data_IF_632909201952
#
_entry.id   IF_632909201952
#
_cell.length_a   1.000
_cell.length_b   1.000
_cell.length_c   1.000
_cell.angle_alpha   90.00
_cell.angle_beta   90.00
_cell.angle_gamma   90.00
#
_symmetry.space_group_name_H-M   'P 1'
#
loop_
_entity.id
_entity.type
_entity.pdbx_description
1 polymer ?
#
# COMPACT_ATOMS: atom_id res chain seq x y z
N UNK A 1 -20.61 5.07 15.80
CA UNK A 1 -19.80 3.89 15.41
C UNK A 1 -18.92 3.65 16.09
N UNK A 2 -18.51 3.02 16.97
CA UNK A 2 -17.12 3.02 17.63
C UNK A 2 -16.22 1.93 17.20
N UNK A 3 -15.11 1.41 16.35
CA UNK A 3 -14.33 0.38 15.60
C UNK A 3 -13.22 0.25 16.66
N UNK A 4 -12.68 -0.91 17.14
CA UNK A 4 -11.35 -1.58 17.01
C UNK A 4 -10.51 -1.59 16.40
N UNK A 5 -9.92 -1.22 15.35
CA UNK A 5 -8.58 -1.62 15.20
C UNK A 5 -7.12 -2.08 15.61
N UNK A 6 -7.17 -3.14 14.97
CA UNK A 6 -6.44 -4.07 15.64
C UNK A 6 -4.83 -4.23 14.61
N UNK A 7 -3.67 -4.03 14.77
CA UNK A 7 -2.43 -4.45 13.60
C UNK A 7 -0.98 -4.59 14.34
N UNK A 8 -0.30 -4.86 13.82
CA UNK A 8 1.01 -5.43 14.79
C UNK A 8 1.78 -3.72 14.65
N UNK A 9 2.56 -3.89 15.84
CA UNK A 9 3.68 -3.16 16.44
C UNK A 9 4.65 -2.73 15.20
N UNK A 10 5.03 -1.57 14.87
CA UNK A 10 6.09 -1.00 13.97
C UNK A 10 7.08 -0.51 15.03
N UNK A 11 7.50 -0.79 16.12
CA UNK A 11 8.12 0.44 17.63
C UNK A 11 7.36 1.44 17.51
N UNK A 12 6.21 1.23 17.81
CA UNK A 12 4.88 2.08 18.64
C UNK A 12 4.29 2.78 17.73
N UNK A 13 4.18 2.07 16.69
CA UNK A 13 3.24 2.87 15.44
C UNK A 13 2.72 1.51 14.69
N UNK A 14 1.46 1.65 14.42
CA UNK A 14 0.79 1.35 12.94
C UNK A 14 1.68 1.19 11.64
N UNK A 15 1.54 0.48 10.42
CA UNK A 15 2.28 0.70 9.24
C UNK A 15 1.59 2.35 8.72
N UNK A 16 1.83 3.49 8.20
CA UNK A 16 1.53 4.58 7.73
C UNK A 16 -0.18 4.71 7.15
N UNK A 17 -0.26 3.72 6.52
CA UNK A 17 -1.35 3.48 5.27
C UNK A 17 -2.62 3.17 6.26
N UNK A 18 -2.14 2.57 7.86
CA UNK A 18 -2.95 2.22 8.59
C UNK A 18 -3.49 3.48 9.42
N UNK A 19 -2.46 4.22 9.92
CA UNK A 19 -2.41 5.42 10.64
C UNK A 19 -3.68 6.13 9.70
N UNK A 20 -3.08 6.59 8.21
CA UNK A 20 -4.16 7.36 7.52
C UNK A 20 -5.45 7.06 7.52
N UNK A 21 -5.48 6.00 7.21
CA UNK A 21 -6.98 5.44 7.41
C UNK A 21 -7.91 5.31 8.83
N UNK A 22 -6.90 5.61 9.69
CA UNK A 22 -7.53 5.73 11.52
C UNK A 22 -8.03 7.51 11.49
N UNK A 23 -6.82 8.31 10.19
CA UNK A 23 -7.71 9.85 10.70
C UNK A 23 -8.71 9.98 9.99
N UNK A 24 -8.62 9.17 8.72
CA UNK A 24 -9.97 9.60 7.65
C UNK A 24 -11.21 8.68 7.94
N UNK A 25 -11.20 7.75 8.98
CA UNK A 25 -12.23 7.36 9.55
C UNK A 25 -12.60 8.66 10.96
N UNK A 26 -11.92 8.53 11.64
CA UNK A 26 -12.06 9.63 12.45
C UNK A 26 -12.35 10.89 12.10
N UNK A 27 -12.36 11.39 10.59
CA UNK A 27 -12.89 13.07 10.26
C UNK A 27 -14.15 12.75 9.84
N UNK A 28 -14.35 11.41 9.91
CA UNK A 28 -15.89 11.16 9.33
C UNK A 28 -16.80 10.78 10.56
N UNK A 29 -16.32 11.04 11.38
CA UNK A 29 -16.92 10.96 12.91
C UNK A 29 -16.91 9.79 13.63
N UNK A 30 -16.26 8.30 12.69
CA UNK A 30 -16.11 7.41 13.56
C UNK A 30 -15.04 7.37 15.17
N UNK A 31 -15.04 6.55 15.96
CA UNK A 31 -14.51 6.91 17.56
C UNK A 31 -13.70 5.41 17.11
N UNK A 32 -12.75 5.68 16.88
CA UNK A 32 -11.62 4.62 16.35
C UNK A 32 -10.51 4.51 17.87
N UNK A 33 -11.06 3.42 18.19
CA UNK A 33 -9.58 2.41 19.25
C UNK A 33 -8.69 1.54 18.47
N UNK A 34 -7.75 1.40 19.33
CA UNK A 34 -6.13 1.10 18.69
C UNK A 34 -5.57 0.10 19.46
N UNK A 35 -5.27 -1.34 19.20
CA UNK A 35 -4.99 -2.24 19.75
C UNK A 35 -3.61 -2.43 19.04
N UNK A 36 -2.79 -2.62 19.34
CA UNK A 36 -1.55 -2.51 19.14
C UNK A 36 -0.95 -4.37 19.38
N UNK A 37 -0.64 -5.10 18.36
CA UNK A 37 0.18 -6.17 18.88
C UNK A 37 1.63 -6.14 18.94
N UNK A 38 2.04 -6.37 20.22
CA UNK A 38 3.81 -5.94 20.32
C UNK A 38 4.64 -7.24 19.96
N UNK A 39 3.69 -8.38 20.40
CA UNK A 39 4.68 -9.90 20.16
C UNK A 39 4.35 -10.53 18.65
N UNK A 40 5.57 -11.57 19.11
CA UNK A 40 5.71 -12.02 17.23
C UNK A 40 5.57 -13.39 17.29
N UNK A 41 5.36 -14.12 16.22
CA UNK A 41 4.71 -15.54 16.28
C UNK A 41 3.16 -15.41 16.40
N UNK A 42 2.84 -16.54 16.01
CA UNK A 42 1.81 -17.38 16.29
C UNK A 42 1.39 -17.65 17.81
N UNK A 43 2.43 -18.29 18.75
CA UNK A 43 2.40 -17.79 20.27
C UNK A 43 2.05 -16.69 21.12
N UNK A 44 3.00 -15.79 20.40
CA UNK A 44 2.57 -14.44 20.73
C UNK A 44 1.45 -13.96 20.69
N UNK A 45 1.28 -14.13 19.46
CA UNK A 45 -0.40 -13.57 19.31
C UNK A 45 -1.41 -13.80 20.45
N UNK A 46 -1.54 -15.62 20.29
CA UNK A 46 -2.62 -15.54 21.06
C UNK A 46 -2.26 -15.26 22.06
N UNK A 47 -1.18 -14.97 23.16
CA UNK A 47 -0.89 -14.52 24.70
C UNK A 47 -1.56 -13.12 24.99
N UNK A 48 -1.70 -12.62 23.01
CA UNK A 48 -2.65 -11.05 23.60
C UNK A 48 -3.77 -11.33 23.84
N UNK A 49 -4.37 -12.16 23.48
CA UNK A 49 -5.85 -12.41 23.66
C UNK A 49 -6.78 -12.26 25.17
N UNK A 50 -6.20 -12.50 25.64
CA UNK A 50 -6.98 -11.99 27.05
C UNK A 50 -6.82 -10.50 27.27
N UNK A 51 -5.30 -10.45 26.87
CA UNK A 51 -5.26 -8.47 26.94
C UNK A 51 -7.01 -7.61 25.71
N UNK A 52 -6.65 -8.45 24.44
CA UNK A 52 -7.49 -8.10 23.87
C UNK A 52 -9.23 -7.80 24.17
N UNK A 53 -9.58 -9.22 24.67
CA UNK A 53 -11.10 -9.70 25.29
C UNK A 53 -11.28 -8.49 27.12
N UNK A 54 -9.77 -7.93 27.54
CA UNK A 54 -10.11 -6.99 28.64
C UNK A 54 -10.55 -5.55 27.91
N UNK A 55 -9.64 -5.33 26.62
CA UNK A 55 -10.02 -3.80 26.11
C UNK A 55 -11.47 -3.92 25.56
N UNK A 56 -11.96 -5.11 24.32
CA UNK A 56 -13.14 -5.02 23.96
C UNK A 56 -14.34 -4.98 25.21
N UNK A 57 -13.90 -6.02 26.29
CA UNK A 57 -14.91 -5.20 27.44
C UNK A 57 -15.06 -3.99 27.64
N UNK A 58 -14.38 -3.00 27.71
CA UNK A 58 -14.16 -2.35 28.58
C UNK A 58 -14.56 -0.75 27.65
N UNK A 59 -13.96 -0.89 26.22
CA UNK A 59 -14.06 -0.14 25.25
C UNK A 59 -15.74 -0.67 24.09
N UNK A 60 -16.01 -1.43 24.62
CA UNK A 60 -17.61 -1.98 23.66
C UNK A 60 -17.23 -1.28 22.07
N UNK A 61 -16.44 -1.62 21.35
CA UNK A 61 -16.87 -1.89 20.22
C UNK A 61 -17.55 -2.23 19.40
N UNK A 62 -18.42 -1.50 18.21
CA UNK A 62 -19.43 -2.19 17.72
C UNK A 62 -18.44 -2.86 16.45
N UNK A 63 -17.69 -2.79 15.87
CA UNK A 63 -16.62 -4.02 15.10
C UNK A 63 -15.41 -3.56 15.50
N UNK A 64 -14.87 -5.00 15.29
CA UNK A 64 -13.09 -4.94 15.19
C UNK A 64 -12.92 -4.90 13.81
N UNK A 65 -11.76 -4.40 13.34
CA UNK A 65 -10.99 -3.84 12.06
C UNK A 65 -9.69 -4.72 12.50
N UNK A 66 -8.93 -5.98 11.77
CA UNK A 66 -8.13 -5.97 11.91
C UNK A 66 -7.36 -6.01 10.86
N UNK A 67 -5.95 -5.44 10.84
CA UNK A 67 -5.03 -5.59 9.48
C UNK A 67 -4.06 -7.16 9.54
N UNK A 68 -4.00 -7.16 8.59
CA UNK A 68 -3.73 -8.67 8.17
C UNK A 68 -3.90 -10.12 8.63
N UNK A 69 -4.28 -11.38 7.90
CA UNK A 69 -4.59 -12.59 8.36
C UNK A 69 -4.20 -13.07 10.11
N UNK A 70 -3.35 -13.02 10.33
CA UNK A 70 -2.75 -13.28 11.64
C UNK A 70 -3.26 -12.26 12.86
N UNK A 71 -3.71 -10.92 12.86
CA UNK A 71 -4.49 -9.95 13.48
C UNK A 71 -5.82 -10.58 13.60
N UNK A 72 -6.00 -10.99 11.83
CA UNK A 72 -7.65 -11.78 12.04
C UNK A 72 -7.87 -12.75 12.91
N UNK A 73 -7.02 -13.52 12.88
CA UNK A 73 -7.13 -14.86 13.84
C UNK A 73 -7.13 -14.28 15.05
N UNK A 74 -6.26 -13.68 15.47
CA UNK A 74 -6.75 -13.07 16.79
C UNK A 74 -7.68 -12.30 17.21
N UNK A 75 -8.38 -11.82 16.21
CA UNK A 75 -9.73 -10.97 16.32
C UNK A 75 -11.14 -11.44 16.24
N UNK A 76 -10.69 -12.72 15.64
CA UNK A 76 -11.68 -13.49 15.72
C UNK A 76 -12.04 -14.64 16.85
N UNK A 77 -11.10 -15.04 17.35
CA UNK A 77 -10.96 -15.71 18.96
C UNK A 77 -11.77 -14.87 20.19
N UNK A 78 -12.13 -13.72 19.93
CA UNK A 78 -12.57 -13.36 20.97
C UNK A 78 -13.97 -13.70 20.96
N UNK A 79 -14.96 -13.73 19.68
CA UNK A 79 -16.02 -14.34 19.67
C UNK A 79 -17.37 -13.30 20.00
N UNK A 80 -17.12 -12.12 20.50
CA UNK A 80 -18.14 -11.18 20.89
C UNK A 80 -18.48 -10.20 19.83
N UNK A 81 -17.80 -9.50 19.18
CA UNK A 81 -17.94 -8.49 18.21
C UNK A 81 -17.63 -8.80 17.20
N UNK A 82 -17.80 -8.51 15.91
CA UNK A 82 -17.87 -8.88 14.38
C UNK A 82 -16.48 -8.60 14.00
N UNK A 83 -15.86 -9.67 13.12
CA UNK A 83 -14.41 -9.16 12.54
C UNK A 83 -14.67 -8.70 11.18
N UNK A 84 -13.90 -7.46 10.86
CA UNK A 84 -13.21 -7.21 9.66
C UNK A 84 -12.15 -7.55 9.66
N UNK A 85 -11.73 -8.60 8.55
CA UNK A 85 -10.58 -8.48 7.97
C UNK A 85 -9.78 -8.01 6.52
N UNK A 86 -8.84 -7.25 6.60
CA UNK A 86 -8.13 -6.63 5.44
C UNK A 86 -6.98 -7.32 5.28
N UNK A 87 -6.47 -7.68 4.28
CA UNK A 87 -5.30 -8.48 3.80
C UNK A 87 -4.06 -8.35 2.97
N UNK A 88 -3.54 -7.36 2.82
CA UNK A 88 -2.29 -6.58 2.44
C UNK A 88 -1.68 -7.00 1.40
N UNK A 89 -1.37 -8.13 1.20
CA UNK A 89 -0.85 -8.85 0.10
C UNK A 89 0.66 -10.02 0.41
N UNK A 90 1.28 -9.40 1.56
CA UNK A 90 2.20 -10.11 2.08
C UNK A 90 1.50 -11.48 3.04
N UNK A 91 0.34 -11.14 3.50
CA UNK A 91 -0.22 -12.04 4.20
C UNK A 91 -0.95 -13.24 3.28
N UNK A 92 -1.28 -12.94 1.87
CA UNK A 92 -2.10 -13.64 0.77
C UNK A 92 -0.26 -14.11 -0.24
N UNK A 93 0.00 -13.63 -0.57
CA UNK A 93 1.56 -14.22 -1.32
C UNK A 93 2.51 -14.69 -0.94
N UNK A 94 2.35 -15.11 0.40
CA UNK A 94 3.45 -15.96 1.22
C UNK A 94 3.29 -16.95 1.82
N UNK A 95 3.12 -18.14 1.06
CA UNK A 95 2.43 -19.62 1.69
C UNK A 95 2.75 -19.57 3.07
N UNK A 96 3.81 -19.53 3.92
CA UNK A 96 3.61 -19.63 5.16
C UNK A 96 2.45 -19.05 6.06
N UNK A 97 2.09 -17.58 5.65
CA UNK A 97 1.30 -16.72 6.23
C UNK A 97 0.48 -17.22 5.46
N UNK A 98 -0.39 -17.41 4.48
CA UNK A 98 -1.72 -17.69 3.95
C UNK A 98 -2.45 -18.96 4.35
N UNK A 99 -1.98 -19.76 5.37
CA UNK A 99 -2.23 -20.98 6.04
C UNK A 99 -3.18 -20.17 7.58
N UNK A 100 -2.68 -19.00 7.74
CA UNK A 100 -3.48 -18.49 8.83
C UNK A 100 -4.41 -17.18 8.31
N UNK A 101 -3.91 -16.91 7.36
CA UNK A 101 -5.22 -15.81 6.61
C UNK A 101 -6.34 -16.72 6.27
N UNK A 102 -6.25 -17.90 5.81
CA UNK A 102 -7.48 -18.92 5.24
C UNK A 102 -8.47 -19.26 6.68
N UNK A 103 -7.59 -19.14 7.71
CA UNK A 103 -8.11 -19.00 8.83
C UNK A 103 -9.21 -18.04 9.25
N UNK A 104 -8.92 -16.87 9.30
CA UNK A 104 -9.11 -15.36 9.66
C UNK A 104 -10.03 -15.39 8.66
N UNK A 105 -10.15 -15.24 6.71
CA UNK A 105 -11.15 -15.30 6.10
C UNK A 105 -12.46 -16.53 6.24
N UNK A 106 -11.93 -17.28 7.03
CA UNK A 106 -13.41 -18.38 7.31
C UNK A 106 -14.01 -17.48 8.60
N UNK A 107 -13.45 -17.19 9.49
CA UNK A 107 -13.97 -16.65 10.72
C UNK A 107 -14.76 -15.57 10.82
N UNK A 108 -13.84 -14.86 9.90
CA UNK A 108 -14.45 -13.08 9.33
C UNK A 108 -15.27 -12.83 9.22
N UNK A 109 -16.68 -11.55 9.71
CA UNK A 109 -18.08 -11.22 9.68
C UNK A 109 -17.60 -11.03 7.88
N UNK A 110 -16.46 -10.00 7.34
CA UNK A 110 -16.44 -9.42 6.34
C UNK A 110 -14.71 -9.72 6.32
N UNK A 111 -14.50 -9.44 4.71
CA UNK A 111 -12.90 -9.82 4.36
C UNK A 111 -12.41 -8.58 3.48
N UNK A 112 -11.63 -8.31 3.41
CA UNK A 112 -11.26 -6.65 2.15
C UNK A 112 -9.85 -7.01 1.95
N UNK A 113 -9.92 -7.06 0.64
CA UNK A 113 -8.97 -7.53 0.00
C UNK A 113 -8.67 -6.31 -0.96
N UNK A 114 -6.83 -5.93 -0.81
CA UNK A 114 -6.35 -4.56 -1.72
C UNK A 114 -6.38 -4.92 -3.16
N UNK A 115 -5.93 -6.15 -3.07
CA UNK A 115 -6.10 -6.23 -5.25
C UNK A 115 -7.01 -7.24 -5.46
N UNK A 116 -7.12 -7.47 -6.94
CA UNK A 116 -7.88 -8.54 -7.83
C UNK A 116 -7.39 -9.65 -7.68
N UNK A 117 -5.72 -9.36 -7.86
CA UNK A 117 -4.78 -10.98 -7.70
C UNK A 117 -5.30 -11.78 -6.17
N UNK A 118 -5.03 -10.87 -4.93
CA UNK A 118 -5.32 -11.39 -3.73
C UNK A 118 -6.98 -11.89 -3.51
N UNK A 119 -7.77 -11.40 -4.55
CA UNK A 119 -8.94 -11.95 -4.72
C UNK A 119 -9.00 -13.02 -5.11
N UNK A 120 -7.89 -13.54 -6.22
CA UNK A 120 -8.44 -14.78 -7.48
C UNK A 120 -7.32 -15.29 -6.52
N UNK A 121 -6.36 -15.37 -6.14
CA UNK A 121 -5.17 -16.52 -5.18
C UNK A 121 -6.84 -17.07 -4.16
N UNK A 122 -7.21 -15.80 -3.32
CA UNK A 122 -7.89 -16.73 -1.83
C UNK A 122 -9.20 -17.12 -2.07
N UNK A 123 -9.71 -17.20 -3.43
CA UNK A 123 -10.90 -17.19 -3.81
C UNK A 123 -10.06 -18.98 -4.83
N UNK A 124 -9.62 -19.29 -5.37
CA UNK A 124 -8.80 -19.72 -6.04
C UNK A 124 -8.50 -21.31 -5.14
N UNK A 125 -7.60 -20.93 -3.61
CA UNK A 125 -7.32 -21.36 -2.96
C UNK A 125 -8.14 -21.92 -1.27
N UNK A 126 -9.61 -21.24 -1.64
CA UNK A 126 -10.49 -21.54 -0.40
C UNK A 126 -11.47 -22.88 -0.79
N UNK A 127 -11.64 -23.54 -0.04
CA UNK A 127 -12.85 -24.97 -0.37
C UNK A 127 -14.06 -24.14 -0.32
N UNK A 128 -14.04 -22.62 0.38
CA UNK A 128 -15.13 -22.18 0.68
C UNK A 128 -15.61 -20.75 -0.12
N UNK A 129 -15.48 -21.07 -1.47
CA UNK A 129 -14.88 -19.95 -2.59
C UNK A 129 -16.57 -18.72 -2.81
N UNK A 130 -17.33 -20.01 -2.67
CA UNK A 130 -18.83 -19.05 -2.77
C UNK A 130 -18.91 -18.54 -1.50
N UNK A 131 -19.23 -19.16 -0.61
CA UNK A 131 -19.24 -17.70 0.74
C UNK A 131 -18.27 -16.81 0.88
N UNK A 132 -17.11 -17.51 0.52
CA UNK A 132 -16.11 -16.15 0.80
C UNK A 132 -16.53 -15.01 -0.01
N UNK A 133 -16.83 -15.23 -1.62
CA UNK A 133 -17.41 -14.40 -2.35
C UNK A 133 -18.00 -13.24 -1.97
N UNK A 134 -19.48 -13.75 -1.05
CA UNK A 134 -20.34 -13.18 -0.59
C UNK A 134 -20.15 -12.05 0.91
N UNK A 135 -18.89 -12.25 1.34
CA UNK A 135 -18.39 -11.48 2.52
C UNK A 135 -16.96 -11.07 2.46
N UNK A 136 -16.82 -10.40 0.76
CA UNK A 136 -15.54 -10.05 0.96
C UNK A 136 -16.13 -8.26 0.15
N UNK A 137 -14.88 -8.07 -0.22
CA UNK A 137 -14.49 -6.72 -0.80
C UNK A 137 -13.55 -6.79 -1.39
N UNK A 138 -13.26 -6.13 -2.88
CA UNK A 138 -11.99 -5.25 -3.11
C UNK A 138 -11.85 -4.21 -3.13
N UNK A 139 -11.19 -3.82 -2.04
CA UNK A 139 -10.84 -2.55 -1.56
C UNK A 139 -9.56 -1.89 -0.86
N UNK A 140 -8.79 -1.25 -1.97
CA UNK A 140 -7.21 -0.75 -1.90
C UNK A 140 -7.37 0.01 -0.88
N UNK A 141 -5.91 0.22 -0.38
CA UNK A 141 -6.00 1.40 0.38
C UNK A 141 -6.21 2.78 0.05
N UNK A 142 -6.21 3.82 0.93
CA UNK A 142 -6.54 5.50 0.09
C UNK A 142 -5.63 5.80 0.39
N UNK A 143 -5.29 6.70 -0.48
CA UNK A 143 -4.05 8.01 -0.20
C UNK A 143 -4.58 9.27 -0.35
N UNK A 144 -3.72 10.17 0.85
CA UNK A 144 -4.05 11.12 1.07
C UNK A 144 -3.73 11.85 -0.02
N UNK A 145 -5.03 12.82 -0.48
CA UNK A 145 -5.04 13.89 -1.62
C UNK A 145 -5.05 15.06 -1.22
N UNK A 146 -4.43 15.54 0.14
CA UNK A 146 -4.71 17.10 0.11
C UNK A 146 -3.72 18.27 -0.98
N UNK A 147 -3.63 19.58 -0.83
CA UNK A 147 -3.25 20.72 -2.06
C UNK A 147 -2.29 20.41 -1.82
N UNK A 148 -1.95 21.09 -0.34
CA UNK A 148 -1.02 20.95 0.44
C UNK A 148 0.40 20.36 0.35
N UNK A 149 0.33 18.95 -0.10
CA UNK A 149 1.22 18.36 -0.66
C UNK A 149 1.72 17.94 -1.88
N UNK A 150 1.35 19.12 -2.99
CA UNK A 150 1.49 19.65 -4.19
C UNK A 150 2.77 20.52 -4.70
N UNK A 151 3.80 20.61 -5.04
CA UNK A 151 4.77 21.79 -5.58
C UNK A 151 5.05 21.25 -6.40
N UNK A 152 5.55 22.33 -7.17
CA UNK A 152 6.16 22.61 -8.74
C UNK A 152 7.21 21.63 -8.43
N UNK A 153 7.89 21.10 -9.34
CA UNK A 153 8.95 20.29 -9.65
C UNK A 153 10.25 20.76 -9.34
N UNK A 154 9.92 22.31 -9.89
CA UNK A 154 11.23 23.04 -9.31
C UNK A 154 11.68 23.66 -7.97
N UNK A 155 10.01 23.91 -7.34
CA UNK A 155 10.13 24.45 -6.01
C UNK A 155 10.42 23.01 -5.43
N UNK A 156 10.40 21.88 -5.59
CA UNK A 156 10.63 20.92 -4.60
C UNK A 156 12.09 20.47 -4.36
N UNK A 157 13.04 20.35 -5.75
CA UNK A 157 14.21 20.16 -6.15
C UNK A 157 15.00 21.38 -5.59
N UNK A 158 14.44 22.57 -5.36
CA UNK A 158 15.04 23.94 -4.91
C UNK A 158 14.87 23.42 -3.59
N UNK A 159 14.03 22.73 -2.69
CA UNK A 159 13.60 22.57 -1.29
C UNK A 159 14.83 21.50 -0.96
N UNK A 160 15.17 20.31 -2.14
CA UNK A 160 15.82 19.68 -1.90
C UNK A 160 17.43 19.92 -2.18
N UNK A 161 17.62 20.87 -2.32
CA UNK A 161 19.26 21.17 -3.01
C UNK A 161 19.31 20.58 -4.24
N UNK A 162 18.88 20.05 -5.12
CA UNK A 162 18.82 19.02 -6.35
C UNK A 162 19.28 19.72 -7.69
N UNK A 163 20.13 19.78 -8.23
CA UNK A 163 20.56 20.54 -9.38
C UNK A 163 19.15 20.12 -10.88
N UNK A 164 19.66 21.23 -11.80
CA UNK A 164 18.51 21.00 -12.68
C UNK A 164 18.90 19.80 -13.52
N UNK A 165 20.31 19.55 -13.82
CA UNK A 165 21.10 18.77 -14.83
C UNK A 165 21.03 17.37 -14.13
N UNK A 166 20.86 17.38 -13.07
CA UNK A 166 20.33 15.65 -12.30
C UNK A 166 19.04 15.23 -12.44
N UNK A 167 19.30 13.99 -13.09
CA UNK A 167 17.86 13.04 -12.84
C UNK A 167 17.76 12.16 -11.88
N UNK A 168 16.41 12.50 -10.98
CA UNK A 168 16.08 11.79 -9.97
C UNK A 168 15.49 11.00 -10.31
N UNK A 169 15.84 9.49 -9.92
CA UNK A 169 14.90 8.08 -9.89
C UNK A 169 14.87 7.20 -8.85
N UNK A 170 13.52 7.53 -8.20
CA UNK A 170 13.25 6.73 -6.76
C UNK A 170 13.04 5.79 -6.67
N UNK A 171 13.94 5.38 -5.80
CA UNK A 171 13.59 3.65 -5.62
C UNK A 171 12.55 3.18 -4.89
N UNK A 172 11.19 2.38 -4.79
CA UNK A 172 9.93 2.76 -4.58
C UNK A 172 10.20 1.58 -2.94
N UNK A 173 11.13 1.71 -2.34
CA UNK A 173 11.68 1.23 -1.35
C UNK A 173 12.90 1.26 -0.54
N UNK A 174 14.06 0.66 0.64
CA UNK A 174 15.04 0.44 0.98
C UNK A 174 15.76 -0.46 0.17
N UNK A 175 17.19 0.19 -0.12
CA UNK A 175 17.87 -0.92 -0.59
C UNK A 175 18.40 -2.60 0.12
N UNK A 176 18.00 -2.56 1.29
CA UNK A 176 18.37 -3.44 1.97
C UNK A 176 17.25 -4.63 1.69
N UNK A 177 16.28 -4.35 1.56
CA UNK A 177 14.56 -4.96 1.27
C UNK A 177 14.95 -5.84 0.08
N UNK A 178 15.49 -7.16 0.54
CA UNK A 178 15.63 -8.11 -0.53
C UNK A 178 14.21 -8.16 -1.48
N UNK A 179 13.09 -8.00 -0.83
CA UNK A 179 11.63 -7.64 -1.64
C UNK A 179 11.61 -7.03 -2.86
N UNK A 180 12.52 -5.87 -2.25
CA UNK A 180 12.15 -4.29 -3.85
C UNK A 180 13.66 -4.84 -4.31
N UNK A 181 14.19 -5.61 -4.51
CA UNK A 181 15.50 -5.78 -5.44
C UNK A 181 16.58 -4.80 -5.94
N UNK A 182 16.47 -4.40 -5.26
CA UNK A 182 17.55 -3.24 -5.46
C UNK A 182 18.76 -3.41 -6.39
N UNK A 183 19.07 -4.56 -6.46
CA UNK A 183 20.35 -5.33 -7.71
C UNK A 183 19.92 -4.80 -8.98
N UNK A 184 18.00 -5.32 -9.25
CA UNK A 184 17.67 -4.78 -10.65
C UNK A 184 17.59 -3.84 -10.52
N UNK A 185 17.18 -3.03 -9.69
CA UNK A 185 17.02 -1.25 -10.13
C UNK A 185 18.32 -0.89 -10.10
N UNK A 186 19.10 -0.85 -9.84
CA UNK A 186 21.04 -0.43 -9.61
C UNK A 186 21.20 -0.56 -11.46
N UNK A 187 21.12 -1.86 -12.09
CA UNK A 187 20.97 -2.57 -13.58
C UNK A 187 20.81 -1.82 -14.17
N UNK A 188 19.37 -1.87 -14.13
CA UNK A 188 18.73 -0.87 -14.59
C UNK A 188 18.61 0.31 -15.17
N UNK A 189 19.37 1.06 -13.91
CA UNK A 189 19.80 2.61 -13.66
C UNK A 189 21.17 2.81 -14.75
N UNK A 190 22.25 1.63 -14.37
CA UNK A 190 23.18 1.84 -14.87
C UNK A 190 22.96 1.75 -16.63
N UNK A 191 22.36 0.62 -16.81
CA UNK A 191 21.81 0.34 -18.65
C UNK A 191 21.25 1.51 -18.96
N UNK A 192 20.07 2.20 -18.79
CA UNK A 192 19.42 3.45 -19.14
C UNK A 192 20.40 4.52 -19.02
N UNK A 193 21.59 4.71 -18.47
CA UNK A 193 22.26 5.56 -18.24
C UNK A 193 23.58 5.39 -19.67
N UNK A 194 23.79 4.72 -20.03
CA UNK A 194 24.96 3.79 -21.29
C UNK A 194 23.44 4.56 -22.53
N UNK A 195 22.38 4.13 -22.64
CA UNK A 195 21.88 4.51 -23.55
C UNK A 195 21.45 5.90 -23.84
N UNK A 196 21.72 6.77 -23.28
CA UNK A 196 21.24 7.90 -23.14
C UNK A 196 22.48 8.87 -23.68
N UNK A 197 22.49 9.78 -24.85
CA UNK A 197 23.99 10.34 -25.61
C UNK A 197 23.91 11.52 -24.68
N UNK A 198 22.54 12.25 -24.17
CA UNK A 198 22.90 13.60 -23.14
C UNK A 198 23.35 13.10 -21.85
N UNK A 199 24.32 12.85 -20.80
CA UNK A 199 24.81 12.21 -20.19
C UNK A 199 24.08 13.54 -18.97
N UNK A 200 23.34 13.38 -18.62
CA UNK A 200 22.29 13.23 -17.64
C UNK A 200 22.77 12.57 -16.55
N UNK A 201 23.36 13.08 -15.13
CA UNK A 201 23.84 11.87 -14.41
C UNK A 201 22.06 11.48 -13.42
N UNK A 202 22.06 10.13 -13.95
CA UNK A 202 20.97 9.41 -13.64
C UNK A 202 21.48 9.18 -11.65
N UNK A 203 20.40 9.70 -10.62
CA UNK A 203 20.62 9.21 -9.66
C UNK A 203 19.96 8.62 -9.20
N UNK A 204 19.82 7.35 -8.32
CA UNK A 204 18.80 6.49 -7.79
C UNK A 204 18.98 6.65 -6.30
N UNK A 205 17.60 7.44 -5.94
CA UNK A 205 17.41 7.36 -4.41
C UNK A 205 16.32 6.78 -3.64
N UNK A 206 16.60 6.04 -2.95
CA UNK A 206 16.11 5.22 -1.69
C UNK A 206 14.96 6.01 -0.86
N UNK A 207 13.89 5.45 -1.01
CA UNK A 207 12.54 6.13 -0.17
C UNK A 207 12.81 5.33 1.67
N UNK A 208 13.96 5.81 2.15
CA UNK A 208 13.98 5.47 3.41
C UNK A 208 14.41 6.19 4.26
N UNK A 209 13.80 6.13 5.75
CA UNK A 209 14.15 7.48 6.97
C UNK A 209 13.55 8.55 6.30
N UNK A 210 12.73 9.04 5.43
CA UNK A 210 11.88 10.32 5.12
C UNK A 210 10.46 9.83 5.87
N UNK A 211 9.95 11.16 6.49
CA UNK A 211 8.80 11.74 6.92
C UNK A 211 7.83 11.43 5.72
N UNK A 212 6.56 11.42 5.61
CA UNK A 212 5.22 11.62 4.54
C UNK A 212 5.70 13.03 3.62
N UNK A 213 5.85 14.01 4.26
CA UNK A 213 6.00 15.79 3.69
C UNK A 213 7.68 15.49 2.97
N UNK A 214 8.11 14.89 3.55
CA UNK A 214 9.68 14.52 2.51
C UNK A 214 9.73 13.82 1.23
N UNK A 215 9.02 12.55 1.67
CA UNK A 215 8.28 11.23 0.34
C UNK A 215 7.72 12.43 -0.63
N UNK A 216 6.46 12.93 -0.30
CA UNK A 216 6.27 13.84 -1.12
C UNK A 216 6.83 14.87 -1.79
N UNK A 217 7.47 15.75 -0.98
CA UNK A 217 9.16 16.34 -1.77
C UNK A 217 9.58 15.95 -2.69
N UNK A 218 10.10 14.65 -2.63
CA UNK A 218 10.92 13.80 -3.39
C UNK A 218 10.30 13.11 -4.66
N UNK A 219 8.90 12.72 -4.53
CA UNK A 219 8.17 12.53 -5.45
C UNK A 219 7.80 13.62 -6.55
N UNK A 220 7.91 14.86 -6.02
CA UNK A 220 7.48 16.12 -6.91
C UNK A 220 8.61 16.51 -7.72
N UNK A 221 9.70 16.22 -6.87
CA UNK A 221 11.53 16.63 -7.48
C UNK A 221 11.56 15.54 -8.32
N UNK A 222 11.15 14.30 -8.27
CA UNK A 222 11.62 13.79 -9.36
C UNK A 222 11.39 13.17 -10.81
N UNK A 223 12.11 12.54 -11.70
CA UNK A 223 11.81 12.38 -12.93
C UNK A 223 11.05 11.39 -13.38
N UNK A 224 11.40 9.97 -12.23
CA UNK A 224 10.67 8.66 -12.49
C UNK A 224 10.46 8.55 -10.93
N UNK A 225 9.36 7.38 -10.59
CA UNK A 225 9.54 6.56 -9.62
C UNK A 225 9.99 4.78 -10.36
N UNK A 226 11.12 4.17 -9.81
CA UNK A 226 11.27 2.88 -10.23
C UNK A 226 10.71 1.81 -9.76
N UNK A 227 10.10 0.56 -9.71
CA UNK A 227 9.62 -0.13 -8.73
C UNK A 227 10.43 -1.60 -9.41
N UNK A 228 10.83 -2.47 -8.87
CA UNK A 228 11.31 -3.73 -9.42
C UNK A 228 10.79 -4.87 -8.27
N UNK A 229 10.22 -4.45 -7.71
CA UNK A 229 9.89 -5.53 -6.92
C UNK A 229 9.29 -7.18 -6.84
N UNK A 230 9.74 -7.93 -6.20
CA UNK A 230 9.21 -9.87 -6.61
C UNK A 230 7.57 -9.87 -6.42
N UNK A 231 7.02 -9.06 -5.37
CA UNK A 231 5.68 -9.36 -4.90
C UNK A 231 5.15 -8.22 -4.30
N UNK A 232 3.83 -8.04 -4.77
CA UNK A 232 3.44 -6.93 -3.98
C UNK A 232 1.67 -7.17 -3.87
N UNK A 233 1.19 -6.18 -3.21
CA UNK A 233 -0.18 -6.37 -2.96
C UNK A 233 -1.18 -5.48 -3.63
N UNK A 234 -1.12 -4.31 -3.13
CA UNK A 234 -1.31 -2.96 -3.63
C UNK A 234 -0.34 -1.60 -2.92
N UNK A 235 0.60 -1.89 -3.60
CA UNK A 235 1.34 -0.94 -3.44
C UNK A 235 1.20 0.86 -3.21
N UNK A 236 1.49 1.09 -2.07
CA UNK A 236 1.42 2.42 -1.33
C UNK A 236 1.94 3.48 -2.21
N UNK A 237 3.22 3.66 -2.23
CA UNK A 237 4.29 3.79 -3.45
C UNK A 237 4.27 4.32 -4.66
N UNK A 238 3.10 3.69 -5.52
CA UNK A 238 2.41 3.81 -6.48
C UNK A 238 1.16 4.84 -6.50
N UNK A 239 0.93 4.90 -5.76
CA UNK A 239 -0.41 5.89 -5.67
C UNK A 239 0.17 6.96 -5.03
N UNK A 240 0.85 6.73 -4.00
CA UNK A 240 1.41 8.25 -3.49
C UNK A 240 2.21 8.88 -5.00
N UNK A 241 2.96 8.32 -5.77
CA UNK A 241 3.43 8.59 -7.27
C UNK A 241 2.28 8.87 -7.89
N UNK A 242 1.88 8.49 -8.70
CA UNK A 242 0.44 9.28 -9.00
C UNK A 242 -0.52 10.51 -8.37
N UNK A 243 -0.64 10.35 -6.89
CA UNK A 243 -0.82 11.62 -6.38
C UNK A 243 -0.33 12.64 -6.52
N UNK A 244 1.30 12.19 -6.86
CA UNK A 244 2.34 14.14 -7.10
C UNK A 244 2.37 13.99 -8.73
N UNK A 245 1.63 12.89 -9.42
CA UNK A 245 1.92 13.10 -10.88
C UNK A 245 3.19 12.29 -11.17
N UNK A 246 4.03 11.97 -10.66
CA UNK A 246 5.13 11.29 -10.80
C UNK A 246 5.20 10.45 -11.77
N UNK A 247 5.87 10.35 -12.76
CA UNK A 247 6.17 9.11 -13.84
C UNK A 247 7.01 7.96 -13.02
N UNK A 248 6.19 6.75 -13.47
CA UNK A 248 6.16 5.52 -12.91
C UNK A 248 6.85 4.97 -13.94
N UNK A 249 7.71 4.06 -13.48
CA UNK A 249 8.30 2.21 -14.20
C UNK A 249 8.14 1.86 -13.14
N UNK A 250 7.34 0.52 -13.83
CA UNK A 250 7.07 -0.60 -12.59
C UNK A 250 7.03 -2.12 -13.57
N UNK A 251 8.02 -3.15 -13.12
CA UNK A 251 7.55 -4.25 -13.09
C UNK A 251 5.80 -4.72 -13.06
N UNK A 252 5.83 -5.61 -13.54
CA UNK A 252 3.95 -6.52 -13.56
C UNK A 252 3.79 -6.73 -12.06
N UNK A 253 3.40 -5.93 -11.16
CA UNK A 253 3.36 -6.73 -9.56
C UNK A 253 2.37 -6.02 -9.16
N UNK A 254 1.88 -6.84 -8.10
CA UNK A 254 0.55 -6.56 -7.24
C UNK A 254 -0.98 -5.93 -8.24
N UNK A 255 -1.39 -4.50 -8.20
CA UNK A 255 -2.09 -4.27 -9.10
C UNK A 255 -1.45 -2.94 -9.62
N UNK A 256 -0.29 -2.92 -9.99
CA UNK A 256 0.19 -1.87 -10.61
C UNK A 256 -0.21 -1.45 -11.92
N UNK A 257 -0.43 -3.17 -13.05
CA UNK A 257 -1.25 -2.73 -14.00
C UNK A 257 -2.50 -2.25 -14.35
N UNK A 258 -2.97 -2.68 -13.20
CA UNK A 258 -4.74 -1.87 -13.01
C UNK A 258 -4.28 -0.78 -12.75
N UNK A 259 -4.01 0.30 -11.86
CA UNK A 259 -3.55 1.34 -11.21
C UNK A 259 -3.45 2.48 -12.10
N UNK A 260 -2.48 2.21 -13.32
CA UNK A 260 -1.71 3.10 -13.83
C UNK A 260 -1.88 3.12 -15.69
N UNK A 261 -3.26 2.23 -15.44
CA UNK A 261 -4.11 1.81 -16.67
C UNK A 261 -4.77 3.61 -17.36
N UNK A 262 -3.81 3.75 -18.50
CA UNK A 262 -5.00 4.99 -18.84
C UNK A 262 -3.62 5.96 -18.16
N UNK A 263 -3.62 6.08 -17.22
CA UNK A 263 -2.22 6.78 -16.81
C UNK A 263 -1.13 7.18 -17.56
N UNK A 264 -0.50 8.66 -18.33
CA UNK A 264 0.34 9.23 -19.27
C UNK A 264 2.02 9.19 -18.66
N UNK A 265 3.01 8.63 -19.09
CA UNK A 265 4.13 8.70 -18.23
C UNK A 265 4.21 7.45 -17.15
N UNK A 266 3.26 6.28 -17.26
CA UNK A 266 3.61 5.29 -16.54
C UNK A 266 3.82 4.01 -17.28
N UNK A 267 4.58 3.30 -17.18
CA UNK A 267 5.13 2.07 -17.50
C UNK A 267 5.34 0.85 -17.20
N UNK A 268 4.29 -0.05 -16.92
CA UNK A 268 4.41 -1.35 -17.03
C UNK A 268 5.11 -2.51 -17.30
N UNK A 269 6.67 -3.14 -17.32
CA UNK A 269 6.88 -3.78 -17.81
C UNK A 269 6.66 -5.40 -17.82
N UNK A 270 6.05 -6.17 -18.52
CA UNK A 270 5.56 -7.79 -18.14
C UNK A 270 7.47 -8.40 -17.83
N UNK A 271 8.20 -7.91 -18.14
CA UNK A 271 9.38 -8.65 -18.08
C UNK A 271 10.28 -8.06 -17.10
N UNK A 272 11.49 -8.83 -16.33
CA UNK A 272 12.24 -8.11 -15.33
C UNK A 272 13.39 -8.25 -15.85
N UNK A 273 13.58 -8.36 -17.24
CA UNK A 273 14.48 -8.07 -18.20
C UNK A 273 15.30 -6.73 -17.80
N UNK A 274 16.47 -6.06 -17.26
CA UNK A 274 17.04 -4.87 -16.84
C UNK A 274 17.32 -3.86 -17.72
N UNK A 275 17.37 -4.73 -19.73
CA UNK A 275 17.51 -3.73 -20.82
C UNK A 275 15.78 -3.01 -20.81
N UNK A 276 14.81 -4.27 -20.96
CA UNK A 276 13.19 -3.65 -21.06
C UNK A 276 12.97 -2.35 -20.07
N UNK A 277 13.60 -2.77 -18.79
CA UNK A 277 12.84 -1.65 -17.92
C UNK A 277 13.70 -0.74 -18.77
N UNK A 278 15.06 -0.70 -18.35
CA UNK A 278 15.92 0.45 -18.96
C UNK A 278 15.28 0.90 -20.27
N UNK A 279 14.56 0.73 -21.18
CA UNK A 279 13.83 1.24 -21.87
C UNK A 279 12.89 1.95 -21.20
N UNK A 280 11.90 1.16 -20.64
CA UNK A 280 10.66 2.33 -20.17
C UNK A 280 11.15 3.23 -19.57
N UNK A 281 12.32 3.09 -18.72
CA UNK A 281 12.96 4.37 -17.94
C UNK A 281 13.35 5.69 -18.76
N UNK A 282 13.98 5.48 -19.74
CA UNK A 282 14.34 6.37 -20.89
C UNK A 282 12.82 7.14 -21.18
N UNK A 283 11.75 6.29 -21.67
CA UNK A 283 10.36 6.75 -22.26
C UNK A 283 10.37 7.76 -20.87
N UNK A 284 10.06 7.51 -19.87
CA UNK A 284 9.67 7.58 -18.41
C UNK A 284 10.31 9.37 -17.88
N UNK A 285 11.77 9.48 -18.38
CA UNK A 285 12.38 9.75 -17.77
C UNK A 285 12.27 11.75 -19.21
N UNK A 286 11.86 11.07 -20.33
CA UNK A 286 11.59 12.11 -21.69
C UNK A 286 10.35 12.11 -21.00
N UNK A 287 9.41 12.32 -20.84
CA UNK A 287 8.26 12.35 -20.87
C UNK A 287 8.21 13.99 -20.24
N UNK A 288 7.65 14.96 -20.52
CA UNK A 288 7.12 16.38 -20.28
C UNK A 288 6.14 16.89 -19.45
N UNK A 289 6.30 17.39 -18.50
CA UNK A 289 5.43 17.65 -17.28
C UNK A 289 5.36 16.87 -16.49
N UNK A 290 3.94 16.32 -15.45
CA UNK A 290 3.49 15.43 -14.50
C UNK A 290 2.25 14.64 -15.28
N UNK A 291 2.70 13.38 -14.60
CA UNK A 291 1.22 12.46 -14.96
C UNK A 291 -0.24 12.78 -14.78
N UNK A 292 -1.12 12.63 -15.03
CA UNK A 292 -2.65 12.65 -14.35
C UNK A 292 -2.91 11.46 -13.62
N UNK A 293 -1.96 11.09 -12.83
CA UNK A 293 -2.54 9.87 -12.25
C UNK A 293 -3.28 10.61 -10.91
N UNK A 294 -3.51 11.64 -10.15
CA UNK A 294 -3.68 12.30 -9.29
C UNK A 294 -5.72 12.53 -9.62
N UNK A 295 -6.00 13.00 -11.03
CA UNK A 295 -7.10 12.26 -11.55
C UNK A 295 -7.67 10.92 -11.53
N UNK A 296 -6.74 9.82 -12.11
CA UNK A 296 -6.81 8.52 -12.11
C UNK A 296 -7.50 7.96 -10.54
N UNK A 297 -6.75 8.86 -9.52
CA UNK A 297 -7.21 8.32 -8.11
C UNK A 297 -8.16 8.63 -7.93
N UNK A 298 -8.77 9.88 -8.12
CA UNK A 298 -10.30 10.63 -7.79
C UNK A 298 -11.33 9.80 -8.10
N UNK A 299 -10.89 9.36 -10.08
CA UNK A 299 -12.49 8.74 -10.31
C UNK A 299 -12.36 6.88 -9.75
N UNK A 300 -11.13 6.57 -9.53
CA UNK A 300 -11.03 5.21 -8.95
C UNK A 300 -11.67 5.02 -7.30
N UNK A 301 -11.96 6.67 -6.66
CA UNK A 301 -12.46 6.64 -5.85
C UNK A 301 -11.72 6.29 -4.31
N UNK A 302 -10.17 6.41 -4.36
CA UNK A 302 -8.90 5.66 -3.70
C UNK A 302 -8.56 7.16 -2.91
N UNK A 303 -9.37 7.95 -2.54
CA UNK A 303 -9.01 8.94 -1.56
C UNK A 303 -9.36 8.30 -0.39
N UNK A 304 -8.29 8.50 0.65
CA UNK A 304 -8.86 8.48 1.91
C UNK A 304 -10.33 8.43 2.56
N UNK A 305 -10.74 9.50 2.27
CA UNK A 305 -12.14 10.08 2.89
C UNK A 305 -13.57 8.98 2.31
N UNK A 306 -12.92 8.87 0.43
CA UNK A 306 -13.63 8.13 -0.26
C UNK A 306 -13.59 6.41 0.34
N UNK A 307 -12.52 6.15 0.71
CA UNK A 307 -12.18 4.72 1.40
C UNK A 307 -12.70 4.50 2.92
N UNK A 308 -12.95 5.34 3.79
CA UNK A 308 -13.29 5.47 5.14
C UNK A 308 -14.86 5.21 4.84
N UNK A 309 -15.19 6.09 3.83
CA UNK A 309 -16.56 5.77 3.61
C UNK A 309 -17.22 4.74 3.67
N UNK A 310 -16.35 3.93 2.30
CA UNK A 310 -17.19 2.71 2.12
C UNK A 310 -16.23 1.41 3.09
N UNK A 311 -15.50 1.64 4.09
CA UNK A 311 -15.01 0.91 5.11
C UNK A 311 -16.28 1.29 6.02
N UNK A 312 -16.97 2.09 6.28
CA UNK A 312 -18.23 2.76 7.19
C UNK A 312 -19.49 1.80 6.75
N UNK A 313 -19.44 1.64 5.03
CA UNK A 313 -20.56 1.28 4.16
C UNK A 313 -20.55 -0.33 4.86
N UNK A 314 -19.57 -0.99 4.68
CA UNK A 314 -19.27 -2.11 5.23
C UNK A 314 -19.21 -2.38 6.90
N UNK A 315 -18.90 -1.71 7.43
CA UNK A 315 -19.35 -1.99 9.01
C UNK A 315 -20.47 -2.21 9.49
N UNK A 316 -21.43 -1.14 8.69
CA UNK A 316 -23.11 -0.68 8.64
C UNK A 316 -23.59 -2.53 8.17
N UNK A 317 -22.99 -2.84 7.02
CA UNK A 317 -23.75 -3.90 6.32
C UNK A 317 -23.37 -5.11 7.54
N UNK A 318 -22.76 -5.23 8.23
CA UNK A 318 -22.42 -6.65 9.09
C UNK A 318 -22.96 -6.28 10.66
N UNK A 319 -23.46 -5.05 10.57
CA UNK A 319 -24.29 -5.33 11.89
C UNK A 319 -25.98 -4.60 11.76
N UNK A 320 -26.38 -4.80 10.31
CA UNK A 320 -27.60 -4.97 10.15
C UNK A 320 -28.10 -6.34 10.04
#
# INVERSE_FOLDING_TARGET
MKILIIASDKGGHFAPFIEEQIVALQEIGVRVVRYAVTRKGLLGYLRELPALKQMIRAEQPDVVHAHFGLCGVLANLQRRVPVVTTYHGSDINVPKILRFSKIAMRLSAWNIFVSQRNVDIAFRLSPFASRLKKRSTLLPCGINLTDDQLTSQEAARNALGIGLDEKIILFAGAFDNAVKDAPLARQTVELASSLSPLASRLVLQELRGFSRAEVNCWMCAANALLMTSKTEGSPQVIKEAMACGCPIVSVDVGDVAERTSGVEGCYVVPSREPAAIAEALQQAIAFEGRTNGREKIIEMGLSNEQVAKRLVEIYKQILS
#
